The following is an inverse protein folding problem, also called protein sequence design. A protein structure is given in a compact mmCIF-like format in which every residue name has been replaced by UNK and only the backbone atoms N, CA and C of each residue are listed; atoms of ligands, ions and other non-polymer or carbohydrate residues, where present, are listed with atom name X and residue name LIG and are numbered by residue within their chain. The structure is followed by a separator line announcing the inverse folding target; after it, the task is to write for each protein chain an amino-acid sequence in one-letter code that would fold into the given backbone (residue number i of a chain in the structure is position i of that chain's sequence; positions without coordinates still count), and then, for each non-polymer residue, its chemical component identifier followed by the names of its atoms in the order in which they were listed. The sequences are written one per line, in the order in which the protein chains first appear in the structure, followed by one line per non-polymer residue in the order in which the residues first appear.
data_IF_788683935424
#
_entry.id   IF_788683935424
#
_cell.length_a   1.000
_cell.length_b   1.000
_cell.length_c   1.000
_cell.angle_alpha   90.00
_cell.angle_beta   90.00
_cell.angle_gamma   90.00
#
_symmetry.space_group_name_H-M   'P 1'
#
loop_
_entity.id
_entity.type
_entity.pdbx_description
1 polymer ?
#
# COMPACT_ATOMS: atom_id res chain seq x y z
N UNK A 1 -17.94 -6.57 -5.00
CA UNK A 1 -16.50 -6.46 -4.07
C UNK A 1 -15.67 -7.23 -4.39
N UNK A 2 -14.52 -6.57 -5.20
CA UNK A 2 -13.47 -7.86 -5.71
C UNK A 2 -12.35 -7.67 -5.72
N UNK A 3 -11.06 -8.88 -4.81
CA UNK A 3 -10.09 -8.77 -4.01
C UNK A 3 -9.27 -8.00 -4.40
N UNK A 4 -9.30 -6.91 -5.76
CA UNK A 4 -8.39 -5.62 -5.83
C UNK A 4 -8.96 -4.51 -5.49
N UNK A 5 -10.22 -4.47 -5.55
CA UNK A 5 -10.78 -3.37 -4.98
C UNK A 5 -10.71 -3.28 -3.48
N UNK A 6 -10.79 -4.18 -2.51
CA UNK A 6 -10.30 -4.52 -1.39
C UNK A 6 -8.59 -3.71 -1.08
N UNK A 7 -7.89 -4.30 -1.98
CA UNK A 7 -6.57 -4.34 -1.99
C UNK A 7 -6.29 -2.33 -2.05
N UNK A 8 -7.02 -2.33 -2.94
CA UNK A 8 -6.57 -0.70 -3.57
C UNK A 8 -7.16 0.39 -2.56
N UNK A 9 -8.24 0.00 -1.90
CA UNK A 9 -8.62 0.65 -0.14
C UNK A 9 -7.85 0.21 0.83
N UNK A 10 -7.31 -0.59 0.84
CA UNK A 10 -6.19 -1.07 1.82
C UNK A 10 -4.99 0.04 1.62
N UNK A 11 -4.56 0.06 0.34
CA UNK A 11 -3.41 0.98 0.00
C UNK A 11 -3.13 2.05 0.32
N UNK A 12 -4.65 2.82 -0.08
CA UNK A 12 -5.01 4.26 0.17
C UNK A 12 -5.26 4.25 1.98
N UNK A 13 -5.51 3.61 2.98
CA UNK A 13 -5.48 3.20 4.14
C UNK A 13 -4.45 3.64 5.07
N UNK A 14 -3.06 2.44 4.00
CA UNK A 14 -1.93 2.56 4.43
C UNK A 14 -0.93 4.12 4.41
N UNK A 15 -1.76 4.51 3.25
CA UNK A 15 -1.20 5.95 2.79
C UNK A 15 -1.37 7.19 3.52
N UNK A 16 -2.69 7.24 4.33
CA UNK A 16 -3.39 7.71 4.99
C UNK A 16 -2.57 8.37 6.52
N UNK A 17 -2.34 6.19 7.24
CA UNK A 17 -1.68 6.41 8.25
C UNK A 17 0.01 6.83 8.17
N UNK A 18 0.63 6.28 7.16
CA UNK A 18 1.82 6.48 6.67
C UNK A 18 2.12 8.38 6.72
N UNK A 19 1.38 9.07 5.83
CA UNK A 19 1.49 10.80 6.67
C UNK A 19 0.97 10.75 7.68
N UNK A 20 -0.22 10.26 8.35
CA UNK A 20 -0.35 10.72 10.00
C UNK A 20 1.19 10.34 11.19
N UNK A 21 1.74 9.29 10.44
CA UNK A 21 3.13 8.44 11.77
C UNK A 21 4.40 10.19 11.13
N UNK A 22 4.45 10.27 9.77
CA UNK A 22 5.39 11.00 9.33
C UNK A 22 5.03 12.64 10.05
N UNK A 23 3.35 13.18 10.30
CA UNK A 23 3.70 14.60 10.29
C UNK A 23 3.83 14.09 12.66
N UNK A 24 3.34 13.21 12.65
CA UNK A 24 3.48 13.10 14.18
C UNK A 24 4.87 13.12 14.63
N UNK A 25 6.02 12.26 13.96
CA UNK A 25 7.40 12.39 14.01
C UNK A 25 7.67 14.00 14.25
N UNK A 26 6.77 14.49 13.67
CA UNK A 26 7.59 15.99 12.81
C UNK A 26 7.27 17.13 14.41
N UNK A 27 6.06 16.77 14.49
CA UNK A 27 5.14 17.77 15.56
C UNK A 27 5.59 17.06 17.11
N UNK A 28 5.82 16.03 17.65
CA UNK A 28 5.90 15.43 19.03
C UNK A 28 7.78 16.39 19.43
N UNK A 29 7.59 16.85 20.84
CA UNK A 29 9.01 17.11 21.35
C UNK A 29 9.56 15.97 21.75
N UNK A 30 9.13 14.78 22.41
CA UNK A 30 9.46 13.31 23.34
C UNK A 30 10.26 12.85 21.78
N UNK A 31 11.46 12.95 22.09
CA UNK A 31 12.47 12.22 21.30
C UNK A 31 11.55 10.52 21.22
N UNK A 32 11.73 9.87 21.95
CA UNK A 32 11.33 8.34 21.67
C UNK A 32 10.21 7.88 21.46
N UNK A 33 9.25 9.18 21.25
CA UNK A 33 7.88 9.07 20.59
C UNK A 33 8.53 9.55 18.75
N UNK A 34 9.17 10.15 18.68
CA UNK A 34 9.56 10.22 17.39
C UNK A 34 10.12 9.24 16.77
N UNK A 35 11.17 8.94 17.17
CA UNK A 35 11.93 6.79 16.67
C UNK A 35 10.75 6.45 16.61
N UNK A 36 9.89 5.80 17.41
CA UNK A 36 8.77 5.25 17.43
C UNK A 36 8.09 5.34 16.06
N UNK A 37 7.56 6.70 15.81
CA UNK A 37 6.56 7.37 14.68
C UNK A 37 7.52 6.79 13.32
N UNK A 38 8.21 7.29 13.52
CA UNK A 38 9.75 6.93 12.18
C UNK A 38 9.55 5.70 12.21
N UNK A 39 9.82 4.96 13.02
CA UNK A 39 9.83 3.07 12.98
C UNK A 39 8.23 2.61 12.37
N UNK A 40 7.24 3.16 12.68
CA UNK A 40 6.05 2.77 12.08
C UNK A 40 5.57 3.47 10.93
N UNK A 41 6.28 4.32 9.93
CA UNK A 41 6.50 5.07 9.22
C UNK A 41 7.01 4.27 7.97
N UNK A 42 7.85 3.60 8.35
CA UNK A 42 8.57 2.76 8.00
C UNK A 42 7.90 1.44 7.43
N UNK A 43 7.55 0.83 8.39
CA UNK A 43 6.63 0.10 8.48
C UNK A 43 5.60 -0.22 7.59
N UNK A 44 4.76 0.77 7.52
CA UNK A 44 3.62 1.30 6.86
C UNK A 44 4.13 1.65 5.24
N UNK A 45 5.27 1.95 5.01
CA UNK A 45 5.66 1.63 3.70
C UNK A 45 6.05 0.30 3.43
N UNK A 46 6.30 -0.56 4.06
CA UNK A 46 6.51 -1.83 3.30
C UNK A 46 5.24 -2.39 3.02
N UNK A 47 4.23 -2.62 4.19
CA UNK A 47 2.61 -2.40 3.94
C UNK A 47 2.55 -2.21 2.63
N UNK A 48 2.48 -0.88 2.55
CA UNK A 48 1.76 -0.26 0.67
C UNK A 48 2.67 -1.60 -0.89
N UNK A 49 4.57 -1.31 0.07
CA UNK A 49 5.11 -1.84 -1.38
C UNK A 49 4.20 -3.29 -1.15
N UNK A 50 4.33 -4.38 -0.46
CA UNK A 50 3.74 -5.58 -0.36
C UNK A 50 2.20 -5.94 -1.00
N UNK A 51 1.04 -4.64 -0.52
CA UNK A 51 -0.11 -4.94 -1.42
C UNK A 51 -0.33 -4.35 -3.03
N UNK A 52 1.15 -3.42 -3.43
CA UNK A 52 0.96 -2.79 -4.39
C UNK A 52 1.67 -4.36 -5.26
N UNK A 53 2.76 -4.83 -4.50
CA UNK A 53 3.01 -6.39 -5.54
C UNK A 53 1.75 -6.82 -5.77
N UNK A 54 1.24 -7.29 -4.63
CA UNK A 54 0.06 -8.43 -5.06
C UNK A 54 -1.02 -7.49 -6.31
N UNK A 55 -1.20 -6.18 -5.81
CA UNK A 55 -2.34 -5.53 -6.91
C UNK A 55 -1.46 -5.88 -8.44
N UNK A 56 -0.18 -5.45 -8.62
CA UNK A 56 0.40 -5.98 -10.06
C UNK A 56 0.28 -6.99 -10.49
N UNK A 57 0.21 -7.80 -9.50
CA UNK A 57 0.16 -9.41 -9.58
C UNK A 57 -1.43 -9.84 -10.33
N UNK A 58 -2.43 -9.51 -9.61
CA UNK A 58 -3.83 -9.56 -10.00
C UNK A 58 -4.05 -9.05 -11.34
N UNK A 59 -3.49 -7.56 -11.80
CA UNK A 59 -3.63 -7.42 -12.90
C UNK A 59 -2.43 -7.78 -13.91
N UNK A 60 -1.85 -8.04 -13.79
CA UNK A 60 -1.38 -9.19 -14.48
C UNK A 60 -1.66 -10.60 -15.15
N UNK A 61 -2.56 -11.06 -14.05
CA UNK A 61 -2.96 -12.38 -14.52
C UNK A 61 -4.58 -12.41 -14.24
N UNK A 62 -4.99 -11.13 -14.43
CA UNK A 62 -6.28 -11.26 -14.39
C UNK A 62 -6.71 -11.67 -15.84
N UNK A 63 -7.41 -12.90 -15.63
CA UNK A 63 -8.09 -13.74 -17.23
C UNK A 63 -8.83 -12.95 -18.08
N UNK A 64 -9.39 -12.04 -17.81
CA UNK A 64 -9.84 -10.98 -18.72
C UNK A 64 -8.92 -10.03 -19.91
N UNK A 65 -7.54 -10.00 -19.27
CA UNK A 65 -6.39 -9.59 -20.22
C UNK A 65 -5.54 -10.77 -20.51
N UNK A 66 -5.51 -11.93 -19.99
CA UNK A 66 -5.12 -13.14 -20.74
C UNK A 66 -5.75 -13.94 -22.11
N UNK A 67 -7.45 -13.41 -21.82
CA UNK A 67 -8.17 -13.94 -23.19
C UNK A 67 -7.95 -12.82 -24.16
N UNK A 68 -7.96 -11.35 -24.03
CA UNK A 68 -8.02 -10.60 -25.07
C UNK A 68 -6.25 -10.77 -25.53
N UNK A 69 -5.81 -10.88 -24.81
CA UNK A 69 -3.89 -11.46 -25.70
C UNK A 69 -4.15 -12.62 -26.62
N UNK A 70 -5.12 -14.32 -26.11
CA UNK A 70 -5.51 -15.13 -27.05
C UNK A 70 -6.21 -14.50 -28.32
N UNK A 71 -7.45 -13.69 -28.51
CA UNK A 71 -8.24 -13.57 -29.14
C UNK A 71 -7.68 -12.84 -30.21
N UNK A 72 -6.21 -11.97 -30.46
CA UNK A 72 -5.48 -11.38 -31.36
C UNK A 72 -4.54 -12.23 -32.15
N UNK A 73 -4.31 -13.63 -31.42
CA UNK A 73 -3.52 -14.43 -32.33
C UNK A 73 -4.12 -15.07 -33.35
#
# INVERSE_FOLDING_TARGET
MTVQQDLQKAVAQCQSLLGTYQVAASNTQDQMAQKMFQELSQDMQRHIDHLNNRLSYLEKNNPMYQQQQQVQQ
#
